data_IF_588654555241
#
_entry.id   IF_588654555241
#
_cell.length_a   1.000
_cell.length_b   1.000
_cell.length_c   1.000
_cell.angle_alpha   90.00
_cell.angle_beta   90.00
_cell.angle_gamma   90.00
#
_symmetry.space_group_name_H-M   'P 1'
#
loop_
_entity.id
_entity.type
_entity.pdbx_description
1 polymer ?
#
# COMPACT_ATOMS: atom_id res chain seq x y z
N UNK A 1 2.80 -2.10 -18.84
CA UNK A 1 2.35 -0.72 -18.25
C UNK A 1 1.26 -0.40 -18.72
N UNK A 2 0.68 0.84 -18.29
CA UNK A 2 -0.58 1.78 -18.29
C UNK A 2 -0.68 3.08 -19.45
N UNK A 3 -1.14 3.35 -20.14
CA UNK A 3 -0.94 4.30 -20.85
C UNK A 3 -1.85 5.84 -20.24
N UNK A 4 -0.99 6.64 -20.04
CA UNK A 4 -1.64 8.34 -19.44
C UNK A 4 -1.53 9.17 -20.27
N UNK A 5 -2.66 10.05 -19.72
CA UNK A 5 -3.14 11.70 -20.79
C UNK A 5 -2.08 13.33 -20.20
N UNK A 6 -1.01 12.84 -19.33
CA UNK A 6 -0.30 13.90 -18.71
C UNK A 6 0.54 15.03 -19.58
N UNK A 7 1.23 14.54 -20.65
CA UNK A 7 1.70 15.65 -21.35
C UNK A 7 1.29 15.74 -22.84
N UNK A 8 1.05 17.54 -23.34
CA UNK A 8 1.05 17.28 -24.84
C UNK A 8 1.73 16.67 -25.56
N UNK A 9 2.83 16.94 -25.22
CA UNK A 9 4.09 16.31 -26.43
C UNK A 9 4.35 14.85 -26.47
N UNK A 10 4.02 15.01 -27.55
CA UNK A 10 4.63 13.25 -27.79
C UNK A 10 2.88 12.62 -27.39
N UNK A 11 2.10 12.67 -27.45
CA UNK A 11 0.96 12.00 -26.74
C UNK A 11 0.23 10.98 -27.47
N UNK A 12 0.37 9.74 -26.80
CA UNK A 12 -0.28 8.99 -28.04
C UNK A 12 -1.65 9.16 -28.01
N UNK A 13 -2.32 8.66 -29.65
CA UNK A 13 -3.64 8.66 -29.70
C UNK A 13 -4.33 8.47 -28.36
N UNK A 14 -5.40 9.34 -28.50
CA UNK A 14 -6.56 8.79 -26.88
C UNK A 14 -7.14 7.27 -27.11
N UNK A 15 -7.28 7.07 -28.35
CA UNK A 15 -7.79 5.72 -28.27
C UNK A 15 -6.59 4.67 -27.56
N UNK A 16 -5.55 4.86 -27.21
CA UNK A 16 -4.87 3.79 -26.23
C UNK A 16 -4.47 3.91 -25.19
N UNK A 17 -4.95 5.23 -24.42
CA UNK A 17 -5.53 5.49 -23.20
C UNK A 17 -6.02 4.02 -22.51
N UNK A 18 -5.19 3.78 -21.07
CA UNK A 18 -5.77 2.85 -20.10
C UNK A 18 -5.31 1.44 -20.71
N UNK A 19 -4.65 1.09 -21.95
CA UNK A 19 -4.45 -0.18 -22.20
C UNK A 19 -3.13 -0.40 -21.40
N UNK A 20 -3.38 -1.80 -21.20
CA UNK A 20 -2.15 -2.69 -20.63
C UNK A 20 -1.15 -3.06 -22.01
N UNK A 21 -0.04 -2.21 -22.05
CA UNK A 21 1.08 -2.58 -22.59
C UNK A 21 2.25 -3.70 -22.22
N UNK A 22 2.82 -4.41 -23.28
CA UNK A 22 4.62 -5.00 -22.67
C UNK A 22 5.45 -4.30 -23.67
N UNK A 23 6.55 -3.85 -22.48
CA UNK A 23 7.67 -2.93 -23.29
C UNK A 23 8.67 -4.07 -23.73
N UNK A 24 8.59 -4.09 -25.33
CA UNK A 24 9.72 -4.61 -26.27
C UNK A 24 10.92 -4.01 -26.13
N UNK A 25 11.24 -2.90 -26.11
CA UNK A 25 12.20 -2.31 -26.30
C UNK A 25 12.87 -0.71 -25.82
N UNK A 26 13.95 -0.48 -25.75
CA UNK A 26 13.99 0.66 -25.36
C UNK A 26 15.11 1.92 -26.66
N UNK A 27 13.91 2.58 -27.31
CA UNK A 27 14.60 3.38 -28.47
C UNK A 27 14.61 4.60 -28.14
N UNK A 28 15.86 5.44 -27.88
CA UNK A 28 16.31 6.43 -27.72
C UNK A 28 15.98 6.71 -25.72
N UNK A 29 14.79 7.86 -25.73
CA UNK A 29 14.35 8.44 -24.73
C UNK A 29 12.88 7.40 -24.55
N UNK A 30 12.40 6.94 -25.16
CA UNK A 30 11.14 5.86 -25.66
C UNK A 30 11.27 4.87 -25.58
N UNK A 31 10.25 4.37 -25.06
CA UNK A 31 9.93 2.58 -25.16
C UNK A 31 9.07 2.54 -26.45
N UNK A 32 9.48 1.69 -26.88
CA UNK A 32 8.49 0.57 -27.73
C UNK A 32 7.96 -0.43 -26.69
N UNK A 33 6.30 -0.40 -26.92
CA UNK A 33 5.11 -0.67 -26.48
C UNK A 33 4.42 -2.12 -27.46
N UNK A 34 4.08 -3.11 -27.20
CA UNK A 34 3.32 -3.35 -28.03
C UNK A 34 1.85 -3.84 -26.63
N UNK A 35 0.51 -3.82 -27.42
CA UNK A 35 -0.79 -4.27 -27.02
C UNK A 35 -1.35 -4.70 -27.67
N UNK A 36 -2.65 -5.41 -27.51
CA UNK A 36 -3.96 -5.87 -28.39
C UNK A 36 -4.90 -4.67 -28.19
N UNK A 37 -5.57 -4.64 -29.48
CA UNK A 37 -6.50 -3.43 -29.53
C UNK A 37 -7.42 -4.49 -30.62
N UNK A 38 -8.55 -5.15 -30.29
CA UNK A 38 -9.74 -6.14 -30.83
C UNK A 38 -8.73 -7.05 -31.36
N UNK A 39 -8.31 -7.99 -30.36
CA UNK A 39 -7.11 -9.40 -30.85
C UNK A 39 -6.26 -8.82 -31.60
N UNK A 40 -6.03 -7.46 -32.12
CA UNK A 40 -5.26 -7.30 -33.28
C UNK A 40 -3.79 -7.03 -32.42
N UNK A 41 -2.60 -7.28 -32.60
CA UNK A 41 -0.99 -6.44 -32.04
C UNK A 41 -1.02 -5.31 -32.79
N UNK A 42 -0.30 -4.51 -32.00
CA UNK A 42 -0.08 -3.49 -32.12
C UNK A 42 0.84 -2.85 -31.30
N UNK A 43 1.83 -2.27 -32.29
CA UNK A 43 3.31 -1.89 -31.94
C UNK A 43 3.34 -0.19 -31.49
N UNK A 44 3.77 0.37 -30.68
CA UNK A 44 3.63 1.88 -30.67
C UNK A 44 5.05 2.13 -30.06
N UNK A 45 4.95 3.46 -29.80
CA UNK A 45 6.54 4.33 -29.13
C UNK A 45 5.86 5.23 -28.71
N UNK A 46 6.34 4.95 -27.26
CA UNK A 46 5.48 6.04 -26.52
C UNK A 46 6.87 6.52 -25.15
N UNK A 47 6.92 8.10 -24.65
CA UNK A 47 7.63 8.59 -23.92
C UNK A 47 7.16 7.83 -22.26
N UNK A 48 8.17 7.27 -21.30
CA UNK A 48 8.14 7.17 -20.13
C UNK A 48 7.32 7.92 -19.43
N UNK A 49 7.05 9.17 -19.98
CA UNK A 49 6.16 9.80 -18.79
C UNK A 49 4.59 9.81 -19.44
N UNK A 50 4.32 8.86 -20.33
CA UNK A 50 2.79 8.13 -20.43
C UNK A 50 2.70 6.95 -20.49
N UNK A 51 3.85 5.84 -19.28
CA UNK A 51 3.41 4.61 -18.78
C UNK A 51 3.58 4.79 -17.35
N UNK A 52 2.45 4.16 -16.89
CA UNK A 52 2.34 3.48 -15.80
C UNK A 52 2.91 2.20 -15.70
N UNK A 53 3.51 1.90 -14.33
CA UNK A 53 3.42 0.01 -13.94
C UNK A 53 2.25 -0.44 -14.20
N UNK A 54 2.21 -1.81 -14.75
CA UNK A 54 0.54 -2.48 -14.74
C UNK A 54 0.11 -2.84 -13.19
N UNK A 55 0.94 -2.98 -12.48
CA UNK A 55 0.46 -3.51 -11.10
C UNK A 55 0.23 -1.88 -10.16
N UNK A 56 0.48 -0.90 -10.47
CA UNK A 56 0.80 0.47 -9.46
C UNK A 56 1.89 0.62 -8.95
N UNK A 57 1.76 1.87 -8.10
CA UNK A 57 3.24 1.66 -7.58
C UNK A 57 2.58 0.34 -6.69
N UNK A 58 3.29 -0.52 -6.43
CA UNK A 58 3.07 -1.50 -4.84
C UNK A 58 2.86 -0.59 -3.53
N UNK A 59 1.30 -0.26 -2.85
CA UNK A 59 1.06 0.28 -2.35
C UNK A 59 0.95 -0.61 -1.16
N UNK A 60 1.83 -1.48 -1.19
CA UNK A 60 2.02 -1.97 0.46
C UNK A 60 1.56 -1.29 1.76
N UNK A 61 0.47 -1.31 2.23
CA UNK A 61 0.47 -0.30 3.31
C UNK A 61 1.58 -1.09 4.40
N UNK A 62 1.76 -0.02 5.17
CA UNK A 62 2.88 -0.38 6.42
C UNK A 62 2.63 0.02 7.57
N UNK A 63 3.27 -0.43 8.55
CA UNK A 63 2.69 0.07 10.10
C UNK A 63 3.12 1.28 10.73
N UNK A 64 2.40 1.80 11.50
CA UNK A 64 3.51 3.09 12.11
C UNK A 64 4.15 2.86 12.77
N UNK A 65 4.88 1.68 13.14
CA UNK A 65 6.09 1.19 13.76
C UNK A 65 7.16 1.04 12.72
N UNK A 66 6.12 0.59 11.63
CA UNK A 66 7.98 0.47 10.52
C UNK A 66 7.89 2.36 9.96
N UNK A 67 7.19 2.93 9.61
CA UNK A 67 7.08 4.38 9.18
C UNK A 67 8.09 5.18 10.14
N UNK A 68 7.84 4.71 11.88
CA UNK A 68 8.63 5.70 12.27
C UNK A 68 9.95 4.83 12.29
N UNK A 69 10.51 3.91 12.47
CA UNK A 69 11.61 3.80 11.71
C UNK A 69 12.58 4.31 10.63
N UNK A 70 11.76 3.86 9.22
CA UNK A 70 11.56 4.76 8.29
C UNK A 70 12.26 6.57 8.09
N UNK A 71 11.89 6.85 9.08
CA UNK A 71 11.79 8.28 9.13
C UNK A 71 12.94 8.67 9.65
N UNK A 72 12.79 7.51 10.95
CA UNK A 72 14.07 7.63 11.63
C UNK A 72 15.68 7.92 11.04
N UNK A 73 15.42 6.98 10.34
CA UNK A 73 16.83 6.52 9.71
C UNK A 73 16.96 7.63 8.84
N UNK A 74 15.77 8.01 7.70
CA UNK A 74 15.68 9.27 6.86
C UNK A 74 16.29 10.33 7.75
N UNK A 75 16.09 10.64 9.21
CA UNK A 75 16.51 12.36 9.68
C UNK A 75 17.95 11.96 9.93
N UNK A 76 18.50 10.91 10.27
CA UNK A 76 19.96 10.43 10.34
C UNK A 76 20.52 11.27 8.53
N UNK A 77 20.25 10.89 7.54
CA UNK A 77 20.59 11.03 6.64
C UNK A 77 20.60 12.20 6.17
N UNK A 78 19.26 12.95 6.59
CA UNK A 78 19.29 14.51 5.31
C UNK A 78 18.51 14.98 6.36
N UNK A 79 18.11 16.44 6.33
CA UNK A 79 17.06 17.31 6.68
C UNK A 79 15.63 17.05 6.04
N UNK A 80 14.77 16.54 7.71
CA UNK A 80 13.14 16.13 6.71
C UNK A 80 12.71 17.19 6.50
N UNK A 81 11.61 17.30 5.59
CA UNK A 81 10.64 18.52 5.55
C UNK A 81 9.72 18.59 6.56
N UNK A 82 9.27 19.84 6.97
CA UNK A 82 8.13 20.23 8.23
C UNK A 82 7.26 18.90 8.38
N UNK A 83 6.80 18.59 6.99
CA UNK A 83 5.17 16.94 7.10
C UNK A 83 6.22 16.19 7.43
N UNK A 84 6.86 15.77 7.52
CA UNK A 84 7.83 14.56 7.90
C UNK A 84 8.29 14.16 9.25
N UNK A 85 8.53 15.57 9.81
CA UNK A 85 8.88 16.25 11.37
C UNK A 85 7.87 15.24 11.86
N UNK A 86 6.43 16.44 11.12
CA UNK A 86 5.53 16.42 12.04
C UNK A 86 5.03 14.72 12.17
N UNK A 87 5.03 13.85 10.94
CA UNK A 87 4.71 12.59 11.04
C UNK A 87 5.92 11.59 12.13
N UNK A 88 6.62 11.82 11.92
CA UNK A 88 7.81 11.57 13.16
C UNK A 88 6.85 11.50 14.39
N UNK A 89 6.78 12.88 14.67
CA UNK A 89 6.24 13.04 15.96
C UNK A 89 5.00 12.76 16.21
N UNK A 90 4.08 12.08 15.40
CA UNK A 90 2.94 11.14 15.10
C UNK A 90 3.52 9.92 15.82
N UNK A 91 4.21 9.69 14.83
CA UNK A 91 4.29 8.03 15.20
C UNK A 91 5.14 7.44 15.70
N UNK A 92 5.85 8.70 16.51
CA UNK A 92 6.31 8.12 18.21
C UNK A 92 5.62 8.26 19.09
N UNK A 93 4.36 9.26 18.93
CA UNK A 93 3.07 9.20 20.09
C UNK A 93 2.72 8.38 20.13
N UNK A 94 2.12 7.46 18.72
CA UNK A 94 1.29 6.52 18.20
C UNK A 94 1.55 5.05 18.77
N UNK A 95 3.17 4.69 18.18
CA UNK A 95 3.62 3.75 18.70
C UNK A 95 3.35 2.88 19.69
N UNK A 96 3.22 1.96 20.65
CA UNK A 96 3.05 1.52 21.20
C UNK A 96 4.08 0.46 21.34
N UNK A 97 4.03 -0.56 20.31
CA UNK A 97 4.87 -1.19 20.09
C UNK A 97 6.35 -1.53 19.44
N UNK A 98 7.08 -2.48 19.89
CA UNK A 98 8.75 -2.82 19.32
C UNK A 98 8.15 -3.45 17.70
N UNK A 99 8.96 -2.91 16.81
CA UNK A 99 9.28 -3.66 15.47
C UNK A 99 8.91 -5.04 15.59
N UNK A 100 9.87 -5.71 17.01
CA UNK A 100 10.16 -7.54 16.57
C UNK A 100 7.95 -7.93 17.07
N UNK A 101 7.64 -6.85 18.21
CA UNK A 101 6.08 -7.51 18.44
C UNK A 101 5.19 -7.39 17.20
N UNK A 102 5.39 -6.31 17.18
CA UNK A 102 4.67 -6.16 15.62
C UNK A 102 4.10 -6.98 14.34
N UNK A 103 5.65 -7.33 14.33
CA UNK A 103 5.94 -8.15 12.82
C UNK A 103 5.82 -9.39 13.19
N UNK A 104 5.53 -10.04 14.72
CA UNK A 104 5.01 -11.15 14.80
C UNK A 104 2.95 -11.11 15.10
N UNK A 105 3.14 -10.01 15.60
CA UNK A 105 1.46 -10.00 15.78
C UNK A 105 0.47 -9.89 14.87
N UNK A 106 1.60 -9.03 13.48
CA UNK A 106 1.06 -9.33 11.73
C UNK A 106 1.29 -10.69 11.38
N UNK A 107 2.13 -11.39 12.14
CA UNK A 107 2.42 -12.93 11.13
C UNK A 107 0.95 -13.89 11.88
N UNK A 108 0.83 -14.34 12.92
CA UNK A 108 -0.28 -14.35 13.58
C UNK A 108 -1.69 -13.64 13.22
N UNK A 109 -2.12 -12.81 12.96
CA UNK A 109 -3.10 -12.32 11.82
C UNK A 109 -3.38 -12.56 10.46
N UNK A 110 -2.08 -12.59 9.73
CA UNK A 110 -2.38 -13.13 8.45
C UNK A 110 -2.74 -14.63 8.97
N UNK A 111 -2.60 -15.77 9.52
CA UNK A 111 -2.42 -16.58 9.28
C UNK A 111 -4.89 -17.26 9.04
N UNK A 112 -5.24 -16.00 9.65
CA UNK A 112 -6.55 -15.69 9.82
C UNK A 112 -7.05 -15.70 8.60
N UNK A 113 -7.76 -16.73 7.79
CA UNK A 113 -8.28 -16.68 6.45
C UNK A 113 -9.27 -14.99 6.44
N UNK A 114 -10.04 -14.87 7.19
CA UNK A 114 -11.27 -13.76 7.11
C UNK A 114 -10.24 -12.49 7.65
N UNK A 115 -9.11 -12.20 7.85
CA UNK A 115 -8.41 -11.41 7.84
C UNK A 115 -8.10 -10.78 6.94
N UNK A 116 -8.50 -9.42 6.39
CA UNK A 116 -7.60 -8.71 5.37
C UNK A 116 -6.45 -7.90 5.51
N UNK A 117 -5.24 -7.94 5.22
CA UNK A 117 -4.28 -7.54 5.38
C UNK A 117 -4.11 -5.92 5.88
N UNK A 118 -5.00 -4.96 5.06
CA UNK A 118 -5.64 -4.03 5.54
C UNK A 118 -6.04 -3.53 7.05
N UNK A 119 -6.58 -4.93 6.94
CA UNK A 119 -7.27 -4.99 8.97
C UNK A 119 -6.50 -5.33 9.72
N UNK A 120 -5.77 -6.24 9.01
CA UNK A 120 -4.57 -6.86 10.30
C UNK A 120 -3.42 -5.38 10.09
N UNK A 121 -2.98 -4.91 9.92
CA UNK A 121 -2.36 -3.17 10.16
C UNK A 121 -3.23 -2.32 10.84
N UNK A 122 -4.53 -1.90 10.93
CA UNK A 122 -4.94 -1.21 11.40
C UNK A 122 -5.52 -2.05 13.19
N UNK A 123 -5.72 -3.15 12.87
CA UNK A 123 -5.95 -3.74 14.59
C UNK A 123 -4.44 -3.64 15.18
N UNK A 124 -3.15 -3.92 14.46
CA UNK A 124 -1.93 -3.56 15.01
C UNK A 124 -1.49 -2.82 15.38
N UNK A 125 -1.58 -1.27 15.00
CA UNK A 125 -1.38 -0.38 14.98
C UNK A 125 -2.49 0.63 16.06
N UNK A 126 -3.72 0.23 16.23
CA UNK A 126 -4.98 0.90 17.07
C UNK A 126 -4.24 -0.16 18.41
N UNK A 127 -4.19 -1.39 18.57
CA UNK A 127 -4.34 -2.32 19.79
C UNK A 127 -5.71 -2.24 20.46
N UNK A 128 -6.79 -2.87 19.63
CA UNK A 128 -8.31 -2.42 20.58
C UNK A 128 -8.52 -3.60 21.84
N UNK A 129 -8.68 -2.77 22.70
CA UNK A 129 -9.24 -3.12 24.32
C UNK A 129 -10.82 -4.10 24.03
N UNK A 130 -11.52 -3.13 23.54
CA UNK A 130 -12.63 -3.33 23.95
C UNK A 130 -13.67 -4.13 22.36
N UNK A 131 -14.75 -4.69 22.95
CA UNK A 131 -15.30 -5.68 21.89
C UNK A 131 -15.60 -4.21 20.54
N UNK A 132 -16.51 -2.99 21.24
CA UNK A 132 -16.97 -2.04 19.98
C UNK A 132 -15.75 -1.37 19.43
N UNK A 133 -14.27 -1.22 19.86
CA UNK A 133 -13.44 -1.19 19.06
C UNK A 133 -13.30 -1.53 17.62
N UNK A 134 -13.14 -3.18 18.23
CA UNK A 134 -12.93 -4.23 16.85
C UNK A 134 -14.45 -4.46 16.01
N UNK A 135 -15.59 -3.77 16.60
CA UNK A 135 -16.47 -3.43 16.00
C UNK A 135 -16.74 -2.28 14.76
N UNK A 136 -16.25 -1.52 15.76
CA UNK A 136 -16.21 -0.07 14.86
C UNK A 136 -15.23 -0.24 13.47
N UNK A 137 -14.05 -0.80 13.80
CA UNK A 137 -12.84 -1.40 13.34
C UNK A 137 -13.46 -2.04 11.74
N UNK A 138 -14.14 -2.93 12.08
CA UNK A 138 -14.95 -4.02 11.07
C UNK A 138 -16.36 -3.51 10.18
N UNK A 139 -16.91 -2.96 11.11
CA UNK A 139 -17.83 -1.75 10.17
C UNK A 139 -17.34 -0.66 9.41
N UNK A 140 -15.93 -0.55 8.95
CA UNK A 140 -15.92 0.44 7.89
C UNK A 140 -15.19 -0.35 7.17
N UNK A 141 -14.56 -1.47 7.27
CA UNK A 141 -13.99 -2.67 6.14
C UNK A 141 -15.46 -3.11 5.83
N UNK A 142 -16.33 -2.83 5.97
CA UNK A 142 -17.95 -3.86 5.31
C UNK A 142 -17.68 -5.54 5.84
N UNK A 143 -16.81 -5.96 6.64
CA UNK A 143 -16.81 -7.19 6.87
C UNK A 143 -17.75 -7.30 8.39
N UNK A 144 -18.48 -8.37 8.40
CA UNK A 144 -19.53 -8.86 9.66
C UNK A 144 -18.66 -9.66 10.39
N UNK A 145 -17.83 -9.23 11.18
CA UNK A 145 -17.14 -10.26 12.42
C UNK A 145 -18.11 -11.17 13.24
N UNK A 146 -18.02 -12.04 13.79
CA UNK A 146 -19.11 -12.84 14.69
C UNK A 146 -18.46 -12.74 16.15
N UNK A 147 -19.23 -12.94 17.31
CA UNK A 147 -18.64 -12.99 18.40
C UNK A 147 -17.42 -13.67 19.14
N UNK A 148 -17.21 -14.65 18.46
CA UNK A 148 -16.39 -15.69 18.34
C UNK A 148 -14.78 -15.23 17.80
N UNK A 149 -15.13 -14.19 16.90
CA UNK A 149 -14.08 -13.86 16.05
C UNK A 149 -13.69 -12.41 16.50
N UNK A 150 -14.16 -11.97 17.26
CA UNK A 150 -14.45 -10.47 18.16
C UNK A 150 -13.44 -11.09 19.39
N UNK A 151 -13.54 -12.19 19.99
CA UNK A 151 -12.99 -12.98 20.90
C UNK A 151 -11.52 -13.13 20.80
N UNK A 152 -11.25 -14.04 19.83
CA UNK A 152 -9.59 -14.38 19.10
C UNK A 152 -8.81 -13.34 18.75
N UNK A 153 -9.39 -12.35 18.14
CA UNK A 153 -8.68 -10.75 18.39
C UNK A 153 -8.33 -10.24 19.65
N UNK A 154 -9.16 -10.05 20.49
CA UNK A 154 -8.79 -9.57 21.55
C UNK A 154 -7.94 -10.34 22.67
N UNK A 155 -7.87 -11.61 22.42
CA UNK A 155 -7.05 -12.71 23.03
C UNK A 155 -5.80 -12.46 22.21
N UNK A 156 -5.32 -12.35 20.94
CA UNK A 156 -4.23 -12.08 20.40
C UNK A 156 -3.83 -10.71 20.63
N UNK A 157 -4.83 -9.58 20.58
CA UNK A 157 -4.18 -8.23 20.84
C UNK A 157 -3.53 -7.94 22.65
N UNK A 158 -4.08 -8.90 23.43
CA UNK A 158 -3.60 -8.82 24.78
C UNK A 158 -2.25 -9.33 24.87
N UNK A 159 -2.06 -9.97 24.21
CA UNK A 159 -0.59 -10.59 24.69
C UNK A 159 0.60 -10.47 23.94
N UNK A 160 0.16 -9.29 23.03
CA UNK A 160 1.33 -7.95 22.60
C UNK A 160 1.30 -6.67 23.90
N UNK A 161 0.62 -6.74 24.91
CA UNK A 161 0.51 -5.68 25.45
C UNK A 161 1.47 -5.11 26.42
#
# INVERSE_FOLDING_TARGET
MRLEASDPHGMPHPRYQGKVCTVLSRRGRSFEIEFYDGGKRKVLLANPVHLLPAGGPMTEAISLTAVKDLLTEAAQKRTLSREAQLALQHAEASVKLTREDTEKLLGELKELPWVDPLFALKVADLLPQFPEEVRLLASKDRTVLDEEQIKSLLELTAKYR
#
